data_IF_303523810362
#
_entry.id   IF_303523810362
#
_cell.length_a   1.000
_cell.length_b   1.000
_cell.length_c   1.000
_cell.angle_alpha   90.00
_cell.angle_beta   90.00
_cell.angle_gamma   90.00
#
_symmetry.space_group_name_H-M   'P 1'
#
loop_
_entity.id
_entity.type
_entity.pdbx_description
1 polymer ?
#
# COMPACT_ATOMS: atom_id res chain seq x y z
N UNK A 1 -13.16 3.75 -6.37
CA UNK A 1 -11.83 3.84 -5.66
C UNK A 1 -10.33 2.97 -6.03
N UNK A 2 -9.36 3.87 -5.78
CA UNK A 2 -8.28 3.20 -6.29
C UNK A 2 -7.26 3.29 -5.03
N UNK A 3 -6.67 2.15 -5.49
CA UNK A 3 -5.58 1.18 -4.44
C UNK A 3 -4.68 1.56 -5.32
N UNK A 4 -3.39 1.77 -4.77
CA UNK A 4 -1.76 2.03 -5.11
C UNK A 4 -1.13 0.46 -4.25
N UNK A 5 -0.83 -0.30 -5.57
CA UNK A 5 -0.11 -1.66 -5.30
C UNK A 5 1.37 -1.50 -5.44
N UNK A 6 1.59 -1.65 -4.16
CA UNK A 6 3.49 -1.36 -4.44
C UNK A 6 4.00 -2.61 -4.37
N UNK A 7 5.02 -2.77 -4.88
CA UNK A 7 6.41 -3.63 -5.02
C UNK A 7 7.13 -3.60 -6.01
N UNK A 8 8.65 -3.86 -5.42
CA UNK A 8 9.48 -3.83 -6.20
C UNK A 8 9.32 -4.73 -7.98
N UNK A 9 9.79 -4.13 -8.93
CA UNK A 9 10.05 -4.87 -10.32
C UNK A 9 10.72 -6.08 -9.93
N UNK A 10 11.47 -5.74 -9.57
CA UNK A 10 12.41 -7.80 -9.58
C UNK A 10 12.06 -8.76 -8.36
N UNK A 11 10.72 -8.13 -7.69
CA UNK A 11 10.16 -9.32 -6.54
C UNK A 11 9.24 -9.57 -7.16
N UNK A 12 9.34 -9.64 -8.78
CA UNK A 12 7.96 -10.25 -9.38
C UNK A 12 6.71 -10.36 -8.80
N UNK A 13 6.47 -9.85 -7.91
CA UNK A 13 4.81 -9.55 -7.48
C UNK A 13 3.94 -8.40 -8.21
N UNK A 14 3.42 -9.03 -9.31
CA UNK A 14 2.16 -8.79 -9.82
C UNK A 14 0.92 -8.63 -8.56
N UNK A 15 0.81 -6.94 -9.06
CA UNK A 15 -0.59 -7.11 -8.22
C UNK A 15 -1.58 -8.13 -9.05
N UNK A 16 -2.21 -9.33 -7.83
CA UNK A 16 -2.85 -10.47 -8.32
C UNK A 16 -4.19 -10.13 -9.29
N UNK A 17 -4.10 -10.88 -10.42
CA UNK A 17 -4.81 -10.53 -11.81
C UNK A 17 -6.30 -10.44 -11.15
N UNK A 18 -6.91 -11.01 -10.39
CA UNK A 18 -7.98 -10.44 -9.71
C UNK A 18 -8.44 -9.59 -8.80
N UNK A 19 -7.90 -8.77 -8.43
CA UNK A 19 -7.90 -7.22 -8.04
C UNK A 19 -8.85 -5.97 -9.07
N UNK A 20 -8.64 -6.57 -10.31
CA UNK A 20 -9.13 -5.75 -11.53
C UNK A 20 -10.70 -6.50 -11.28
N UNK A 21 -11.01 -7.40 -11.08
CA UNK A 21 -12.56 -8.18 -11.05
C UNK A 21 -12.94 -8.04 -10.09
N UNK A 22 -12.11 -7.12 -9.02
CA UNK A 22 -13.15 -6.37 -7.69
C UNK A 22 -13.48 -5.61 -7.75
N UNK A 23 -13.63 -4.60 -8.90
CA UNK A 23 -13.65 -2.92 -9.13
C UNK A 23 -12.35 -1.87 -8.53
N UNK A 24 -11.24 -2.34 -8.20
CA UNK A 24 -10.34 -1.47 -7.89
C UNK A 24 -9.72 -1.27 -8.69
N UNK A 25 -9.45 0.08 -8.64
CA UNK A 25 -8.72 0.83 -10.42
C UNK A 25 -6.98 0.75 -9.52
N UNK A 26 -6.42 -0.71 -9.91
CA UNK A 26 -4.93 -0.69 -9.53
C UNK A 26 -3.91 0.03 -10.36
N UNK A 27 -3.21 1.18 -9.40
CA UNK A 27 -1.91 2.08 -10.03
C UNK A 27 -0.86 1.53 -9.29
N UNK A 28 0.19 0.80 -10.40
CA UNK A 28 1.63 0.33 -10.19
C UNK A 28 2.04 1.58 -9.49
N UNK A 29 3.23 1.58 -8.41
CA UNK A 29 4.41 2.35 -8.20
C UNK A 29 5.55 1.74 -8.68
N UNK A 30 6.03 2.71 -9.03
CA UNK A 30 7.64 2.61 -9.73
C UNK A 30 8.26 3.94 -9.50
N UNK A 31 9.49 3.98 -8.48
CA UNK A 31 10.28 4.90 -8.02
C UNK A 31 11.45 5.00 -8.38
N UNK A 32 12.44 5.77 -8.43
CA UNK A 32 14.06 5.79 -8.38
C UNK A 32 14.16 4.77 -7.81
N UNK A 33 15.86 4.64 -8.49
CA UNK A 33 16.72 3.57 -7.33
C UNK A 33 17.26 4.21 -6.10
N UNK A 34 16.56 4.01 -4.98
CA UNK A 34 16.99 4.55 -3.92
C UNK A 34 15.54 5.21 -2.88
N UNK A 35 15.70 5.19 -1.65
CA UNK A 35 14.68 5.79 -0.44
C UNK A 35 14.66 7.39 -0.60
N UNK A 36 15.50 7.94 -0.76
CA UNK A 36 15.18 9.56 -0.69
C UNK A 36 14.71 10.13 -1.70
N UNK A 37 15.38 9.46 -2.84
CA UNK A 37 14.49 9.95 -4.42
C UNK A 37 12.92 9.22 -4.53
N UNK A 38 12.95 8.21 -3.91
CA UNK A 38 11.44 7.54 -3.68
C UNK A 38 10.64 8.40 -2.62
N UNK A 39 10.91 8.88 -1.74
CA UNK A 39 10.43 9.51 -0.73
C UNK A 39 9.74 10.85 -1.67
N UNK A 40 10.54 11.42 -2.27
CA UNK A 40 11.02 12.96 -2.87
C UNK A 40 9.91 12.62 -3.98
N UNK A 41 9.94 11.34 -4.97
CA UNK A 41 9.25 11.03 -6.14
C UNK A 41 7.00 10.57 -5.99
N UNK A 42 6.98 10.50 -4.46
CA UNK A 42 5.95 9.70 -4.40
C UNK A 42 5.27 10.91 -3.74
N UNK A 43 5.49 11.63 -2.68
CA UNK A 43 4.36 12.64 -2.17
C UNK A 43 3.74 13.88 -2.98
N UNK A 44 4.38 14.14 -4.26
CA UNK A 44 3.07 14.70 -4.89
C UNK A 44 2.29 14.12 -5.49
N UNK A 45 2.93 12.79 -5.82
CA UNK A 45 2.09 11.86 -6.87
C UNK A 45 1.00 10.90 -6.06
N UNK A 46 0.84 10.79 -4.57
CA UNK A 46 0.28 10.09 -3.65
C UNK A 46 -0.62 11.46 -3.11
N UNK A 47 -0.58 13.07 -2.84
CA UNK A 47 -0.83 13.71 -2.66
C UNK A 47 -1.83 14.25 -3.54
N UNK A 48 -1.68 14.22 -4.93
CA UNK A 48 -2.45 14.36 -6.17
C UNK A 48 -3.78 13.30 -6.43
N UNK A 49 -3.39 12.26 -5.87
CA UNK A 49 -4.15 11.12 -5.94
C UNK A 49 -5.82 11.03 -5.38
N UNK A 50 -6.32 11.84 -4.37
CA UNK A 50 -7.55 12.09 -3.61
C UNK A 50 -7.85 10.55 -3.32
N UNK A 51 -9.00 10.27 -3.22
CA UNK A 51 -9.51 9.24 -2.31
C UNK A 51 -8.82 7.77 -2.57
N UNK A 52 -7.66 7.78 -1.86
CA UNK A 52 -6.80 5.90 -2.21
C UNK A 52 -6.62 5.60 -1.19
N UNK A 53 -6.51 4.15 -1.46
CA UNK A 53 -5.41 3.29 -0.23
C UNK A 53 -4.14 3.24 -1.18
N UNK A 54 -3.36 2.81 -0.10
CA UNK A 54 -2.07 1.85 -0.72
C UNK A 54 -1.95 0.76 0.22
N UNK A 55 -1.77 -0.44 -0.74
CA UNK A 55 -1.02 -1.42 -0.22
C UNK A 55 0.29 -2.34 -0.82
N UNK A 56 1.24 -2.39 0.39
CA UNK A 56 2.26 -2.76 0.24
C UNK A 56 2.53 -4.15 -0.42
N UNK A 57 3.21 -4.55 -0.98
CA UNK A 57 2.99 -5.96 -1.55
C UNK A 57 4.51 -7.28 -1.39
N UNK A 58 5.69 -5.67 -0.65
CA UNK A 58 7.19 -6.67 -0.25
C UNK A 58 7.46 -5.44 0.67
N UNK A 59 8.77 -5.96 1.02
CA UNK A 59 9.28 -5.20 1.72
C UNK A 59 10.64 -4.30 1.28
N UNK A 60 10.37 -4.14 -0.14
CA UNK A 60 11.36 -3.24 -0.77
C UNK A 60 11.72 -2.02 -0.03
N UNK A 61 12.83 -0.96 -0.28
CA UNK A 61 12.82 0.44 0.21
C UNK A 61 11.76 0.98 -0.51
N UNK A 62 10.79 1.08 -1.79
CA UNK A 62 9.78 1.55 -2.64
C UNK A 62 8.97 1.22 -1.79
N UNK A 63 8.57 0.22 -0.62
CA UNK A 63 7.28 -0.48 -0.01
C UNK A 63 7.52 0.85 1.22
N UNK A 64 8.66 0.92 1.55
CA UNK A 64 9.17 1.51 2.78
C UNK A 64 8.86 3.08 2.72
N UNK A 65 9.58 3.23 1.46
CA UNK A 65 9.54 4.94 1.14
C UNK A 65 7.72 5.11 0.90
N UNK A 66 7.26 4.51 0.69
CA UNK A 66 5.46 4.66 -0.01
C UNK A 66 4.93 4.82 1.68
N UNK A 67 5.19 3.57 2.76
CA UNK A 67 4.69 3.42 3.53
C UNK A 67 5.22 4.29 4.48
N UNK A 68 6.13 5.37 4.70
CA UNK A 68 6.13 6.57 5.53
C UNK A 68 5.50 7.45 5.01
N UNK A 69 5.42 8.02 3.10
CA UNK A 69 4.77 8.83 2.89
C UNK A 69 3.11 8.84 3.06
N UNK A 70 2.81 7.36 2.92
CA UNK A 70 1.09 7.11 3.31
C UNK A 70 1.11 7.73 4.79
N UNK A 71 1.63 7.48 5.88
CA UNK A 71 1.75 7.48 7.15
C UNK A 71 1.54 9.43 7.58
N UNK A 72 2.57 10.30 6.38
CA UNK A 72 2.83 11.27 7.01
C UNK A 72 1.41 12.05 6.13
N UNK A 73 1.02 11.52 5.01
CA UNK A 73 -0.52 11.70 4.28
C UNK A 73 -1.98 11.50 4.83
N UNK A 74 -1.81 10.54 6.46
CA UNK A 74 -2.96 9.82 6.43
C UNK A 74 -3.41 9.11 5.86
N UNK A 75 -2.81 8.71 4.64
CA UNK A 75 -3.58 7.56 3.86
C UNK A 75 -3.81 6.34 4.34
N UNK A 76 -5.02 5.44 4.25
CA UNK A 76 -5.25 4.53 4.11
C UNK A 76 -3.98 3.04 3.90
N UNK A 77 -3.55 2.56 4.79
CA UNK A 77 -2.22 1.77 4.50
C UNK A 77 -2.46 -0.13 5.15
N UNK A 78 -2.43 -1.04 4.22
CA UNK A 78 -2.08 -1.72 4.56
C UNK A 78 -1.01 -2.62 3.97
N UNK A 79 -0.87 -4.18 4.27
CA UNK A 79 0.73 -4.43 4.04
C UNK A 79 0.23 -6.08 3.74
N UNK A 80 0.90 -7.07 3.03
CA UNK A 80 0.70 -8.45 2.28
C UNK A 80 1.13 -9.18 3.12
N UNK A 81 1.76 -10.25 3.54
CA UNK A 81 2.38 -11.06 4.31
C UNK A 81 3.64 -11.34 4.02
N UNK A 82 4.20 -10.89 2.45
CA UNK A 82 5.57 -10.61 2.08
C UNK A 82 5.95 -9.26 2.45
N UNK A 83 5.40 -8.34 2.65
CA UNK A 83 6.10 -6.69 3.02
C UNK A 83 5.98 -7.28 4.37
N UNK A 84 5.51 -8.26 5.30
CA UNK A 84 6.19 -7.88 6.60
C UNK A 84 7.15 -9.29 6.82
N UNK A 85 8.19 -9.63 6.31
CA UNK A 85 8.55 -10.15 6.57
C UNK A 85 9.24 -9.87 8.02
N UNK A 86 9.60 -10.77 8.58
CA UNK A 86 10.40 -10.55 10.08
C UNK A 86 11.98 -10.73 10.33
N UNK A 87 12.49 -11.78 8.92
CA UNK A 87 14.27 -11.22 8.61
C UNK A 87 14.22 -9.74 8.26
N UNK A 88 13.58 -9.33 7.32
CA UNK A 88 13.42 -8.42 6.87
C UNK A 88 13.48 -6.94 7.45
N UNK A 89 14.82 -5.90 7.64
CA UNK A 89 15.00 -4.71 8.44
C UNK A 89 13.49 -3.90 7.86
N UNK A 90 12.96 -3.42 6.77
CA UNK A 90 12.05 -3.28 6.18
C UNK A 90 10.83 -3.95 6.67
N UNK A 91 10.92 -5.07 6.85
CA UNK A 91 9.37 -6.06 6.93
C UNK A 91 8.54 -5.62 8.51
N UNK A 92 10.22 -5.65 9.07
CA UNK A 92 9.78 -5.42 10.73
C UNK A 92 9.50 -3.71 10.86
N UNK A 93 9.60 -3.00 10.00
CA UNK A 93 9.38 -1.59 10.23
C UNK A 93 7.68 -1.33 9.37
N UNK A 94 7.08 -2.12 8.58
CA UNK A 94 6.54 -1.75 7.74
C UNK A 94 5.39 -2.42 8.74
N UNK A 95 5.58 -3.55 9.63
CA UNK A 95 4.83 -3.82 10.69
C UNK A 95 4.55 -3.43 12.11
N UNK A 96 4.96 -2.11 11.81
CA UNK A 96 4.70 -0.97 12.75
C UNK A 96 3.57 0.51 12.35
N UNK A 97 3.51 0.13 10.50
CA UNK A 97 2.93 1.46 10.08
C UNK A 97 1.66 0.86 8.98
N UNK A 98 1.96 -0.39 9.20
CA UNK A 98 0.74 -0.72 7.53
C UNK A 98 -0.38 -1.30 8.83
N UNK A 99 -1.55 -1.24 8.48
CA UNK A 99 -2.91 -2.10 8.90
C UNK A 99 -2.80 -4.02 8.84
N UNK A 100 -3.29 -4.19 9.58
CA UNK A 100 -3.10 -5.69 9.01
C UNK A 100 -2.56 -6.77 8.45
N UNK A 101 -2.49 -7.86 8.32
CA UNK A 101 -1.38 -8.70 7.64
C UNK A 101 -2.82 -9.36 6.66
N UNK A 102 -2.85 -8.36 5.48
CA UNK A 102 -3.45 -8.77 4.36
C UNK A 102 -3.00 -10.35 3.52
N UNK A 103 -4.18 -11.05 3.39
CA UNK A 103 -3.86 -12.24 2.38
C UNK A 103 -4.26 -11.38 1.09
N UNK A 104 -3.20 -12.55 0.12
CA UNK A 104 -3.36 -11.88 -1.41
C UNK A 104 -4.75 -12.19 -1.82
N UNK A 105 -5.53 -12.39 -1.13
CA UNK A 105 -7.49 -12.64 -1.27
C UNK A 105 -7.65 -10.95 -2.11
N UNK A 106 -8.47 -11.06 -2.66
CA UNK A 106 -8.72 -9.00 -3.72
C UNK A 106 -9.76 -8.86 -3.42
N UNK A 107 -10.52 -9.54 -2.88
CA UNK A 107 -12.17 -9.50 -2.46
C UNK A 107 -12.24 -8.99 -0.60
N UNK A 108 -11.10 -9.56 -0.36
CA UNK A 108 -10.53 -9.05 1.35
C UNK A 108 -10.16 -7.49 1.26
N UNK A 109 -9.13 -7.42 0.00
CA UNK A 109 -8.57 -6.03 0.04
C UNK A 109 -9.12 -5.10 -0.17
N UNK A 110 -10.29 -5.32 -1.68
CA UNK A 110 -11.28 -4.32 -1.59
C UNK A 110 -12.30 -3.97 -0.47
N UNK A 111 -12.41 -5.00 -0.14
CA UNK A 111 -13.70 -4.73 1.01
C UNK A 111 -12.80 -3.93 1.87
N UNK A 112 -11.58 -4.27 2.76
CA UNK A 112 -10.79 -3.28 3.44
C UNK A 112 -10.68 -1.69 2.90
N UNK A 113 -10.33 -1.48 1.46
CA UNK A 113 -9.60 -0.30 0.71
C UNK A 113 -11.21 0.32 0.70
N UNK A 114 -12.20 -0.78 1.08
CA UNK A 114 -13.97 0.15 0.77
C UNK A 114 -14.21 0.65 2.02
N UNK A 115 -13.81 0.21 3.41
CA UNK A 115 -14.24 0.94 4.72
C UNK A 115 -13.36 1.89 4.65
N UNK A 116 -12.29 1.93 4.41
CA UNK A 116 -10.63 2.41 5.00
C UNK A 116 -11.05 3.58 4.42
N UNK A 117 -11.87 4.26 2.85
CA UNK A 117 -11.71 5.21 2.31
C UNK A 117 -13.19 5.80 2.70
N UNK A 118 -14.53 4.87 2.59
CA UNK A 118 -15.78 4.72 2.32
C UNK A 118 -16.18 5.52 4.11
N UNK A 119 -15.57 5.31 5.34
CA UNK A 119 -16.12 5.67 6.51
C UNK A 119 -15.37 6.68 7.28
N UNK A 120 -15.42 7.82 7.27
CA UNK A 120 -15.23 9.00 8.55
C UNK A 120 -16.96 9.06 9.56
N UNK A 121 -17.77 8.43 9.09
CA UNK A 121 -19.24 8.60 9.52
C UNK A 121 -19.67 7.32 10.39
N UNK A 122 -19.24 6.36 10.72
CA UNK A 122 -19.74 5.08 11.59
C UNK A 122 -18.59 5.00 12.99
N UNK A 123 -18.43 6.43 13.70
CA UNK A 123 -18.21 5.58 15.22
C UNK A 123 -19.55 6.12 15.81
N UNK A 124 -19.55 4.52 15.97
CA UNK A 124 -20.27 4.41 17.50
C UNK A 124 -20.34 4.95 18.66
N UNK A 125 -21.65 5.71 18.93
CA UNK A 125 -21.21 6.58 20.31
C UNK A 125 -21.06 5.86 21.66
#
# INVERSE_FOLDING_TARGET
MRVFFVADRAARERPPESFRGAGLELEPIVAPLGLADALVALEPRLAAAGDIAVVLGDDSDLSLATALVAAKLQLPLAATAAALDPASRNGRLLAQLADATLGDDPSAIAAWAGAATGDASIRPG
#
